data_IF_687213422051
#
_entry.id   IF_687213422051
#
_cell.length_a   1.000
_cell.length_b   1.000
_cell.length_c   1.000
_cell.angle_alpha   90.00
_cell.angle_beta   90.00
_cell.angle_gamma   90.00
#
_symmetry.space_group_name_H-M   'P 1'
#
loop_
_entity.id
_entity.type
_entity.pdbx_description
1 polymer ?
#
# COMPACT_ATOMS: atom_id res chain seq x y z
N UNK A 1 -11.28 19.09 -21.15
CA UNK A 1 -10.74 18.09 -20.60
C UNK A 1 -9.52 17.28 -21.86
N UNK A 2 -8.42 17.93 -21.96
CA UNK A 2 -7.37 17.38 -22.48
C UNK A 2 -7.04 15.80 -22.54
N UNK A 3 -7.36 15.33 -23.17
CA UNK A 3 -6.91 13.06 -22.84
C UNK A 3 -5.99 12.71 -22.64
N UNK A 4 -4.86 13.71 -22.99
CA UNK A 4 -3.54 13.50 -22.29
C UNK A 4 -3.35 13.93 -20.91
N UNK A 5 -3.88 14.71 -20.82
CA UNK A 5 -3.80 15.29 -19.28
C UNK A 5 -4.70 14.28 -18.01
N UNK A 6 -5.65 13.63 -18.66
CA UNK A 6 -6.04 12.77 -17.70
C UNK A 6 -4.98 11.08 -17.68
N UNK A 7 -4.48 10.95 -18.89
CA UNK A 7 -3.73 9.85 -19.17
C UNK A 7 -2.52 9.72 -18.35
N UNK A 8 -1.73 11.79 -17.94
CA UNK A 8 -0.43 11.41 -17.29
C UNK A 8 -0.63 11.64 -16.24
N UNK A 9 -1.79 11.89 -15.29
CA UNK A 9 -2.45 12.04 -13.97
C UNK A 9 -2.59 10.75 -13.60
N UNK A 10 -3.39 9.18 -14.48
CA UNK A 10 -3.31 8.19 -13.84
C UNK A 10 -1.66 7.84 -14.20
N UNK A 11 -1.17 8.06 -14.79
CA UNK A 11 0.08 7.38 -14.60
C UNK A 11 1.10 7.55 -13.87
N UNK A 12 0.93 8.95 -13.10
CA UNK A 12 1.83 9.50 -12.12
C UNK A 12 0.69 8.45 -10.73
N UNK A 13 -0.05 8.48 -10.85
CA UNK A 13 -1.27 8.03 -9.72
C UNK A 13 -0.41 6.29 -9.63
N UNK A 14 -0.88 5.86 -10.34
CA UNK A 14 -0.13 4.63 -10.75
C UNK A 14 1.18 3.90 -10.16
N UNK A 15 2.06 5.23 -11.19
CA UNK A 15 3.73 4.77 -10.20
C UNK A 15 3.28 5.34 -8.51
N UNK A 16 3.36 6.20 -8.22
CA UNK A 16 2.78 6.82 -6.65
C UNK A 16 2.67 5.16 -6.10
N UNK A 17 1.53 4.52 -6.31
CA UNK A 17 0.65 3.26 -5.83
C UNK A 17 1.99 2.43 -5.92
N UNK A 18 2.39 1.90 -6.91
CA UNK A 18 3.85 1.08 -6.91
C UNK A 18 4.60 1.31 -6.28
N UNK A 19 5.68 2.77 -6.18
CA UNK A 19 6.29 2.89 -5.01
C UNK A 19 6.06 2.85 -3.52
N UNK A 20 4.55 2.99 -3.18
CA UNK A 20 4.12 2.45 -1.68
C UNK A 20 3.82 1.27 -1.61
N UNK A 21 2.91 0.53 -2.72
CA UNK A 21 2.63 -0.66 -2.32
C UNK A 21 3.88 -1.63 -2.74
N UNK A 22 4.70 -1.20 -3.53
CA UNK A 22 5.45 -2.31 -4.07
C UNK A 22 6.50 -3.08 -2.91
N UNK A 23 7.17 -2.48 -1.97
CA UNK A 23 7.98 -2.94 -0.73
C UNK A 23 6.73 -3.63 -0.01
N UNK A 24 5.75 -3.35 0.19
CA UNK A 24 4.74 -3.97 1.10
C UNK A 24 4.37 -5.31 0.40
N UNK A 25 4.39 -5.30 -1.12
CA UNK A 25 3.75 -6.87 -1.81
C UNK A 25 4.90 -7.54 -1.62
N UNK A 26 6.05 -6.78 -1.85
CA UNK A 26 7.23 -8.39 -2.15
C UNK A 26 7.25 -8.37 -0.47
N UNK A 27 7.24 -7.90 0.79
CA UNK A 27 7.64 -8.52 1.67
C UNK A 27 6.70 -9.24 2.11
N UNK A 28 5.15 -9.17 1.59
CA UNK A 28 3.77 -10.06 2.37
C UNK A 28 4.30 -11.68 1.40
N UNK A 29 4.65 -10.89 0.03
CA UNK A 29 4.97 -12.51 -0.89
C UNK A 29 6.34 -13.72 -0.61
N UNK A 30 7.18 -12.77 -0.18
CA UNK A 30 8.45 -13.24 0.29
C UNK A 30 7.75 -14.27 1.37
N UNK A 31 7.38 -13.78 2.73
CA UNK A 31 6.78 -14.28 4.04
C UNK A 31 5.74 -14.88 3.72
N UNK A 32 4.70 -15.24 2.79
CA UNK A 32 3.75 -15.87 2.27
C UNK A 32 4.19 -17.16 1.68
N UNK A 33 5.09 -17.19 1.12
CA UNK A 33 6.04 -18.14 0.19
C UNK A 33 6.24 -18.86 1.16
N UNK A 34 7.66 -18.41 2.27
CA UNK A 34 8.16 -19.22 2.99
C UNK A 34 6.49 -19.81 4.21
N UNK A 35 5.78 -19.25 4.32
CA UNK A 35 5.12 -19.85 5.03
C UNK A 35 3.97 -21.16 4.27
N UNK A 36 4.26 -21.19 2.83
CA UNK A 36 3.82 -22.02 2.08
C UNK A 36 4.10 -23.41 2.04
N UNK A 37 5.46 -23.02 1.91
CA UNK A 37 6.56 -24.17 1.89
C UNK A 37 6.59 -25.15 3.07
N UNK A 38 6.71 -24.19 4.13
CA UNK A 38 6.26 -24.99 5.80
C UNK A 38 5.08 -26.10 5.74
N UNK A 39 4.53 -24.82 5.00
CA UNK A 39 2.67 -25.84 4.81
C UNK A 39 3.05 -26.91 4.05
N UNK A 40 3.49 -26.95 3.41
CA UNK A 40 3.14 -28.53 2.33
C UNK A 40 4.71 -28.97 2.93
N UNK A 41 5.62 -28.89 3.64
CA UNK A 41 6.16 -29.94 4.08
C UNK A 41 5.63 -30.64 5.36
N UNK A 42 5.13 -29.72 6.47
CA UNK A 42 4.64 -30.57 7.49
C UNK A 42 3.37 -31.42 7.20
N UNK A 43 2.94 -30.90 5.77
CA UNK A 43 1.27 -31.58 5.48
C UNK A 43 0.04 -31.03 6.23
N UNK A 44 0.40 -29.96 7.22
CA UNK A 44 -0.59 -29.07 8.06
C UNK A 44 -0.92 -28.33 6.88
N UNK A 45 -2.45 -28.92 6.23
CA UNK A 45 -2.69 -28.33 5.43
C UNK A 45 -4.33 -26.93 5.97
N UNK A 46 -4.11 -26.49 7.07
CA UNK A 46 -5.42 -26.66 7.98
C UNK A 46 -5.37 -24.51 7.46
N UNK A 47 -6.06 -24.48 6.64
CA UNK A 47 -6.32 -23.51 5.71
C UNK A 47 -6.94 -22.07 6.87
N UNK A 48 -6.80 -22.10 8.51
CA UNK A 48 -7.24 -21.34 9.45
C UNK A 48 -5.73 -20.89 9.46
N UNK A 49 -5.43 -21.53 9.70
CA UNK A 49 -3.31 -21.05 9.90
C UNK A 49 -2.76 -19.96 9.16
N UNK A 50 -3.10 -20.69 8.27
CA UNK A 50 -2.18 -20.04 6.76
C UNK A 50 -3.03 -18.56 6.58
N UNK A 51 -4.29 -18.36 6.96
CA UNK A 51 -5.16 -17.22 6.57
C UNK A 51 -4.69 -16.19 7.91
N UNK A 52 -4.33 -16.03 8.91
CA UNK A 52 -4.24 -16.02 10.52
C UNK A 52 -3.06 -15.28 10.09
N UNK A 53 -2.11 -16.08 9.69
CA UNK A 53 -0.59 -15.75 8.99
C UNK A 53 -0.23 -14.90 8.58
N UNK A 54 -1.07 -14.70 7.15
CA UNK A 54 -1.76 -13.77 5.85
C UNK A 54 -1.66 -12.56 6.48
N UNK A 55 -2.80 -13.04 7.34
CA UNK A 55 -3.42 -11.07 8.15
C UNK A 55 -2.49 -10.30 8.87
N UNK A 56 -1.96 -11.32 10.22
CA UNK A 56 -0.60 -10.96 10.32
C UNK A 56 0.82 -10.05 10.29
N UNK A 57 1.44 -10.72 9.01
CA UNK A 57 2.13 -10.08 8.29
C UNK A 57 1.87 -8.68 7.33
N UNK A 58 0.52 -8.67 6.57
CA UNK A 58 -0.19 -7.38 6.02
C UNK A 58 -0.48 -6.43 7.37
N UNK A 59 -0.77 -6.53 8.46
CA UNK A 59 -1.66 -5.89 9.34
C UNK A 59 0.06 -4.91 9.77
N UNK A 60 1.34 -6.19 10.13
CA UNK A 60 2.45 -5.23 10.53
C UNK A 60 2.86 -4.87 9.54
N UNK A 61 2.94 -5.14 7.86
CA UNK A 61 3.52 -4.50 6.92
C UNK A 61 2.51 -2.75 7.16
N UNK A 62 1.52 -3.31 6.99
CA UNK A 62 0.64 -1.69 7.25
C UNK A 62 1.18 -0.54 7.85
N UNK A 63 1.16 -0.86 9.12
CA UNK A 63 1.51 -0.70 10.57
C UNK A 63 3.29 0.24 10.27
N UNK A 64 3.99 -0.64 9.74
CA UNK A 64 5.64 -0.57 9.47
C UNK A 64 5.42 1.06 7.86
N UNK A 65 4.11 1.00 7.12
CA UNK A 65 4.06 1.76 6.20
C UNK A 65 3.25 2.95 6.74
N UNK A 66 2.36 2.95 7.58
CA UNK A 66 1.32 3.66 7.71
C UNK A 66 1.85 4.92 7.60
N UNK A 67 3.20 5.20 8.61
CA UNK A 67 3.72 7.03 8.20
C UNK A 67 3.75 7.63 6.71
N UNK A 68 4.32 6.52 5.91
CA UNK A 68 4.50 6.65 4.09
C UNK A 68 3.16 6.71 4.14
N UNK A 69 1.89 6.14 3.94
CA UNK A 69 1.07 6.07 3.34
C UNK A 69 0.15 7.44 3.71
N UNK A 70 0.42 8.05 4.63
CA UNK A 70 -0.39 8.98 5.38
C UNK A 70 0.18 10.53 5.68
N UNK A 71 1.38 10.28 5.03
CA UNK A 71 2.19 11.73 4.91
C UNK A 71 1.58 12.29 3.67
N UNK A 72 1.45 11.93 2.35
CA UNK A 72 0.65 12.35 0.97
C UNK A 72 -0.14 13.05 1.27
N UNK A 73 -1.44 12.56 2.17
CA UNK A 73 -2.91 12.57 2.31
C UNK A 73 -3.02 14.02 3.60
N UNK A 74 -1.67 13.53 4.52
CA UNK A 74 -1.46 14.82 5.22
C UNK A 74 -0.74 16.40 4.47
N UNK A 75 -0.24 16.34 4.12
CA UNK A 75 0.81 17.59 2.70
C UNK A 75 -0.22 18.26 1.94
N UNK A 76 -1.01 17.33 0.91
CA UNK A 76 -2.12 17.43 0.43
C UNK A 76 -3.66 18.36 1.24
N UNK A 77 -3.71 17.39 2.31
CA UNK A 77 -4.43 18.46 3.03
C UNK A 77 -3.99 19.88 3.47
N UNK A 78 -3.01 20.00 3.59
CA UNK A 78 -2.00 20.98 4.57
C UNK A 78 -2.34 22.05 2.89
N UNK A 79 -1.97 21.42 2.07
CA UNK A 79 -1.64 22.56 0.29
C UNK A 79 -3.18 22.99 0.56
N UNK A 80 -3.93 22.09 0.07
CA UNK A 80 -5.26 22.72 0.45
C UNK A 80 -6.12 23.75 0.93
N UNK A 81 -5.84 23.84 2.62
CA UNK A 81 -5.78 24.11 3.61
C UNK A 81 -5.11 25.81 3.46
N UNK A 82 -3.61 25.95 3.10
CA UNK A 82 -2.90 26.99 2.67
C UNK A 82 -3.46 27.30 1.83
N UNK A 83 -3.99 27.16 0.61
CA UNK A 83 -4.20 27.86 -0.77
C UNK A 83 -5.53 27.98 -0.96
N UNK A 84 -6.31 28.27 -0.02
CA UNK A 84 -7.62 28.27 0.83
C UNK A 84 -8.25 29.90 0.54
N UNK A 85 -7.14 30.48 1.30
CA UNK A 85 -7.37 31.93 1.52
C UNK A 85 -6.58 32.59 0.06
N UNK A 86 -6.31 32.44 -0.53
CA UNK A 86 -6.07 32.79 -1.64
C UNK A 86 -6.99 32.75 -2.56
N UNK A 87 -7.77 31.23 -3.06
CA UNK A 87 -8.82 31.02 -3.81
C UNK A 87 -10.09 31.82 -3.77
N UNK A 88 -10.33 32.56 -2.23
CA UNK A 88 -10.98 32.87 -1.51
C UNK A 88 -11.37 35.18 -1.77
N UNK A 89 -10.12 35.42 -2.40
CA UNK A 89 -9.74 37.05 -2.47
C UNK A 89 -9.73 36.98 -4.25
#
# INVERSE_FOLDING_TARGET
>A
MDPNLVISEINAASMATFIFAGPLLIAAAIIGLLIAVFQAATQIQEQTISQIVKILVLSAGLVASGGALVSPLVQHAEHILNDFPDMVR
#
